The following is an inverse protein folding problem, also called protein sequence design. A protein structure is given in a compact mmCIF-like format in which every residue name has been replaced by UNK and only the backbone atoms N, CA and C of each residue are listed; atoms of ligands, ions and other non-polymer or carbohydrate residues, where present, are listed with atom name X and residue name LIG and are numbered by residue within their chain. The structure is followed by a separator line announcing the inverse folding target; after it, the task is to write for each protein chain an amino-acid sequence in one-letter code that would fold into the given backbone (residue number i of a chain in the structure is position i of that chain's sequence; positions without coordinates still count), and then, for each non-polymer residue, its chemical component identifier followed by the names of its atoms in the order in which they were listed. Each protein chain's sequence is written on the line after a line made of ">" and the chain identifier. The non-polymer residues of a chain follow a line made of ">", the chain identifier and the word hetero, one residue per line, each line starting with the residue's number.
data_IF_986723345061
#
_entry.id   IF_986723345061
#
_cell.length_a   1.000
_cell.length_b   1.000
_cell.length_c   1.000
_cell.angle_alpha   90.00
_cell.angle_beta   90.00
_cell.angle_gamma   90.00
#
_symmetry.space_group_name_H-M   'P 1'
#
loop_
_entity.id
_entity.type
_entity.pdbx_description
1 polymer ?
#
# COMPACT_ATOMS: atom_id res chain seq x y z
N UNK A 1 18.83 38.35 -11.86
CA UNK A 1 17.54 37.71 -11.40
C UNK A 1 16.66 36.69 -11.91
N UNK A 2 17.54 35.85 -13.26
CA UNK A 2 17.10 34.35 -14.57
C UNK A 2 17.58 33.49 -13.17
N UNK A 3 18.19 33.79 -12.53
CA UNK A 3 18.56 31.89 -11.51
C UNK A 3 17.37 31.20 -10.93
N UNK A 4 16.66 32.19 -10.34
CA UNK A 4 15.79 31.77 -9.50
C UNK A 4 14.53 30.52 -9.91
N UNK A 5 13.99 31.19 -11.41
CA UNK A 5 13.20 29.49 -11.89
C UNK A 5 13.91 28.65 -12.25
N UNK A 6 15.30 28.15 -12.34
CA UNK A 6 15.92 27.40 -12.62
C UNK A 6 16.07 26.02 -11.24
N UNK A 7 15.98 26.96 -9.92
CA UNK A 7 16.13 26.43 -8.81
C UNK A 7 14.81 25.67 -8.62
N UNK A 8 13.82 27.06 -8.33
CA UNK A 8 12.63 25.93 -8.52
C UNK A 8 12.00 24.92 -8.86
N UNK A 9 12.12 24.78 -10.23
CA UNK A 9 11.75 23.97 -11.37
C UNK A 9 12.21 22.64 -11.12
N UNK A 10 14.13 22.18 -10.33
CA UNK A 10 14.61 21.47 -9.98
C UNK A 10 14.12 20.99 -8.55
N UNK A 11 13.97 21.97 -7.92
CA UNK A 11 13.10 21.42 -6.75
C UNK A 11 11.89 20.56 -6.69
N UNK A 12 10.75 21.38 -7.63
CA UNK A 12 9.44 21.02 -8.03
C UNK A 12 9.83 19.48 -8.58
N UNK A 13 10.73 18.99 -9.85
CA UNK A 13 11.27 17.85 -10.21
C UNK A 13 11.31 16.95 -9.43
N UNK A 14 12.45 17.39 -8.14
CA UNK A 14 12.59 16.26 -7.03
C UNK A 14 11.57 16.02 -6.46
N UNK A 15 10.18 16.57 -5.70
CA UNK A 15 9.61 16.62 -5.07
C UNK A 15 8.29 15.64 -5.37
N UNK A 16 8.22 15.80 -6.60
CA UNK A 16 7.15 14.83 -7.72
C UNK A 16 7.64 13.73 -7.92
N UNK A 17 9.47 13.48 -8.12
CA UNK A 17 9.84 12.33 -7.97
C UNK A 17 9.90 11.12 -6.57
N UNK A 18 9.80 12.18 -5.27
CA UNK A 18 9.84 11.61 -4.38
C UNK A 18 8.34 11.14 -4.14
N UNK A 19 7.23 11.79 -4.73
CA UNK A 19 6.11 11.53 -4.17
C UNK A 19 5.58 10.26 -5.64
N UNK A 20 6.30 10.31 -6.46
CA UNK A 20 5.89 8.96 -7.04
C UNK A 20 6.52 7.82 -6.85
N UNK A 21 7.78 8.16 -6.15
CA UNK A 21 8.22 6.90 -5.64
C UNK A 21 7.48 6.20 -4.40
N UNK A 22 7.00 7.00 -3.50
CA UNK A 22 6.00 6.68 -2.61
C UNK A 22 4.35 5.98 -3.23
N UNK A 23 4.30 6.47 -4.15
CA UNK A 23 2.86 5.94 -4.84
C UNK A 23 3.18 4.83 -5.86
N UNK A 24 4.58 4.49 -6.18
CA UNK A 24 4.81 3.27 -6.43
C UNK A 24 5.05 2.08 -5.07
N UNK A 25 5.51 2.98 -3.84
CA UNK A 25 5.51 1.75 -2.59
C UNK A 25 4.14 1.58 -2.20
N UNK A 26 3.65 2.13 -2.03
CA UNK A 26 1.69 2.34 -2.12
C UNK A 26 0.87 1.08 -2.76
N UNK A 27 1.58 1.04 -4.38
CA UNK A 27 0.78 0.04 -5.59
C UNK A 27 1.55 -1.40 -5.38
N UNK A 28 2.67 -1.13 -4.87
CA UNK A 28 3.57 -2.37 -4.21
C UNK A 28 2.93 -3.33 -3.13
N UNK A 29 2.79 -2.45 -2.11
CA UNK A 29 2.03 -3.02 -0.79
C UNK A 29 0.71 -3.38 -1.20
N UNK A 30 0.10 -2.48 -2.69
CA UNK A 30 -1.53 -2.90 -2.80
C UNK A 30 -1.59 -4.34 -3.26
N UNK A 31 -0.70 -4.61 -4.23
CA UNK A 31 -0.43 -6.17 -4.68
C UNK A 31 0.03 -6.98 -3.75
N UNK A 32 1.04 -6.86 -2.59
CA UNK A 32 1.26 -7.56 -1.45
C UNK A 32 -0.17 -8.00 -0.79
N UNK A 33 -1.00 -7.07 -0.35
CA UNK A 33 -2.28 -7.23 0.85
C UNK A 33 -3.41 -8.04 -0.99
N UNK A 34 -3.53 -7.74 -1.72
CA UNK A 34 -3.87 -8.96 -2.28
C UNK A 34 -3.58 -10.22 -3.16
N UNK A 35 -2.33 -10.41 -3.03
CA UNK A 35 -1.66 -11.67 -2.71
C UNK A 35 -2.01 -12.39 -1.28
N UNK A 36 -1.34 -11.60 0.05
CA UNK A 36 -2.03 -12.09 1.04
C UNK A 36 -3.61 -12.95 1.52
N UNK A 37 -4.48 -11.59 0.46
CA UNK A 37 -6.18 -12.25 0.37
C UNK A 37 -6.35 -13.01 -0.24
N UNK A 38 -5.88 -13.16 -0.96
CA UNK A 38 -6.06 -14.62 -2.33
C UNK A 38 -5.44 -15.09 -1.58
N UNK A 39 -4.01 -15.71 -0.64
CA UNK A 39 -3.89 -16.81 -0.21
C UNK A 39 -4.51 -17.29 0.64
N UNK A 40 -5.29 -16.40 1.49
CA UNK A 40 -5.84 -16.42 2.21
C UNK A 40 -7.19 -17.65 2.15
N UNK A 41 -8.08 -17.32 1.27
CA UNK A 41 -8.77 -17.64 0.10
C UNK A 41 -8.32 -19.05 -0.12
N UNK A 42 -7.19 -19.08 -0.63
CA UNK A 42 -7.10 -20.40 -1.20
C UNK A 42 -6.76 -21.54 -0.26
N UNK A 43 -6.21 -21.20 1.06
CA UNK A 43 -6.30 -21.83 2.37
C UNK A 43 -7.27 -22.03 2.88
N UNK A 44 -8.35 -21.40 2.92
CA UNK A 44 -10.03 -21.24 3.54
C UNK A 44 -10.75 -22.31 3.15
N UNK A 45 -10.59 -22.41 1.21
CA UNK A 45 -11.09 -23.30 0.15
C UNK A 45 -10.51 -25.18 0.51
N UNK A 46 -9.44 -24.56 0.77
CA UNK A 46 -8.58 -26.15 0.62
C UNK A 46 -8.44 -26.48 -0.87
N UNK A 47 -7.64 -25.34 -1.57
CA UNK A 47 -7.32 -25.30 -2.98
C UNK A 47 -5.80 -25.57 -2.82
N UNK A 48 -4.77 -25.32 -1.84
CA UNK A 48 -3.34 -25.30 -1.74
C UNK A 48 -3.52 -26.13 -0.53
N UNK A 49 -2.17 -26.62 -0.52
CA UNK A 49 -1.92 -27.60 0.98
C UNK A 49 -0.50 -26.99 1.60
N UNK A 50 -0.83 -26.16 2.93
CA UNK A 50 0.01 -25.81 3.57
C UNK A 50 1.36 -26.48 3.59
N UNK A 51 1.72 -27.92 3.73
CA UNK A 51 2.53 -28.90 3.64
C UNK A 51 3.22 -28.81 2.67
N UNK A 52 2.96 -27.88 1.23
CA UNK A 52 3.99 -27.67 0.00
C UNK A 52 4.98 -26.98 0.14
N UNK A 53 5.75 -26.78 0.87
CA UNK A 53 7.50 -25.94 1.26
C UNK A 53 7.58 -24.62 0.39
N UNK A 54 6.85 -24.90 -0.17
CA UNK A 54 6.39 -23.57 -1.47
C UNK A 54 5.38 -22.37 -1.25
N UNK A 55 4.63 -23.19 -0.91
CA UNK A 55 2.98 -21.88 -0.27
C UNK A 55 3.40 -21.51 1.22
N UNK A 56 3.67 -22.97 1.92
CA UNK A 56 4.25 -22.72 3.21
C UNK A 56 5.15 -21.29 3.41
N UNK A 57 6.28 -20.94 2.56
CA UNK A 57 7.37 -19.87 2.76
C UNK A 57 6.69 -19.28 1.92
N UNK A 58 5.59 -19.09 0.93
CA UNK A 58 5.16 -17.35 0.49
C UNK A 58 4.24 -16.77 1.67
N UNK A 59 3.15 -17.99 1.92
CA UNK A 59 2.52 -17.58 3.27
C UNK A 59 3.21 -16.38 4.17
N UNK A 60 4.14 -17.60 4.76
CA UNK A 60 4.70 -16.93 5.71
C UNK A 60 5.27 -15.88 5.51
N UNK A 61 6.07 -15.26 3.99
CA UNK A 61 6.27 -14.13 3.38
C UNK A 61 5.16 -12.93 3.96
N UNK A 62 4.20 -13.18 3.33
CA UNK A 62 3.13 -12.58 2.83
C UNK A 62 2.56 -12.19 4.33
N UNK A 63 2.26 -13.00 5.32
CA UNK A 63 1.79 -12.68 6.51
C UNK A 63 3.43 -11.87 7.76
N UNK A 64 4.19 -11.72 7.42
CA UNK A 64 4.99 -11.02 7.71
C UNK A 64 5.17 -9.52 7.38
N UNK A 65 4.76 -9.35 6.02
CA UNK A 65 4.55 -8.03 5.92
C UNK A 65 3.52 -7.61 5.69
N UNK A 66 2.10 -8.28 6.21
CA UNK A 66 1.02 -7.80 6.36
C UNK A 66 0.45 -7.57 7.77
N UNK A 67 0.90 -8.71 8.66
CA UNK A 67 0.11 -8.84 10.18
C UNK A 67 0.87 -7.52 11.13
N UNK A 68 1.59 -6.84 10.90
CA UNK A 68 1.31 -5.40 11.65
C UNK A 68 0.57 -4.72 11.41
N UNK A 69 0.19 -4.48 10.31
CA UNK A 69 -0.93 -3.58 9.62
C UNK A 69 -2.52 -4.01 10.29
N UNK A 70 -2.35 -5.08 9.49
CA UNK A 70 -3.81 -6.01 9.89
C UNK A 70 -4.38 -6.23 11.45
N UNK A 71 -3.34 -6.74 12.10
CA UNK A 71 -3.26 -6.84 14.01
C UNK A 71 -3.81 -5.27 14.14
N UNK A 72 -3.25 -4.35 13.64
CA UNK A 72 -3.67 -2.97 14.18
C UNK A 72 -5.00 -2.56 13.92
N UNK A 73 -5.40 -3.11 12.73
CA UNK A 73 -6.87 -2.84 12.14
C UNK A 73 -8.02 -3.74 12.89
N UNK A 74 -7.38 -5.23 12.91
CA UNK A 74 -8.54 -6.26 13.41
C UNK A 74 -8.35 -5.55 15.35
N UNK A 75 -8.10 -4.72 15.40
CA UNK A 75 -8.11 -3.90 17.10
C UNK A 75 -9.44 -3.18 17.01
N UNK A 76 -9.54 -2.30 15.96
CA UNK A 76 -10.51 -1.43 15.99
C UNK A 76 -12.08 -2.37 15.43
N UNK A 77 -12.02 -3.34 14.25
CA UNK A 77 -12.67 -3.72 13.38
C UNK A 77 -14.04 -4.85 14.88
N UNK A 78 -14.87 -4.67 14.88
CA UNK A 78 -15.71 -5.79 15.64
C UNK A 78 -15.34 -7.10 14.94
N UNK A 79 -15.71 -8.35 15.80
CA UNK A 79 -15.48 -9.59 15.16
C UNK A 79 -16.30 -9.88 14.57
N UNK A 80 -16.21 -10.51 13.26
CA UNK A 80 -16.64 -10.41 12.24
C UNK A 80 -16.92 -11.95 11.90
N UNK A 81 -17.22 -12.91 13.20
CA UNK A 81 -16.95 -14.24 12.78
C UNK A 81 -16.11 -15.25 11.67
N UNK A 82 -15.14 -14.94 12.14
CA UNK A 82 -13.95 -15.55 11.55
C UNK A 82 -13.73 -15.39 10.15
N UNK A 83 -14.10 -14.26 9.50
CA UNK A 83 -13.83 -13.90 8.05
C UNK A 83 -12.82 -12.65 8.53
N UNK A 84 -11.75 -12.20 7.72
CA UNK A 84 -10.90 -11.46 7.98
C UNK A 84 -10.95 -10.32 7.19
N UNK A 85 -11.85 -9.21 7.49
CA UNK A 85 -11.92 -7.74 6.34
C UNK A 85 -10.83 -6.94 6.58
N UNK A 86 -9.72 -7.64 7.68
CA UNK A 86 -8.23 -6.63 7.66
C UNK A 86 -7.87 -6.29 5.95
N UNK A 87 -7.61 -7.01 4.76
CA UNK A 87 -7.39 -6.63 3.80
C UNK A 87 -7.86 -5.77 2.83
N UNK A 88 -9.02 -6.03 2.79
CA UNK A 88 -10.02 -5.19 2.49
C UNK A 88 -9.86 -3.25 3.33
N UNK A 89 -9.90 -3.48 4.36
CA UNK A 89 -9.86 -2.36 5.19
C UNK A 89 -8.09 -1.18 4.52
N UNK A 90 -7.05 -2.29 4.57
CA UNK A 90 -5.72 -1.97 4.09
C UNK A 90 -6.01 -1.22 2.58
N UNK A 91 -6.66 -2.21 1.93
CA UNK A 91 -7.15 -1.72 0.22
C UNK A 91 -7.67 -0.18 0.23
N UNK A 92 -8.40 0.03 0.73
CA UNK A 92 -9.12 1.28 0.72
C UNK A 92 -8.36 2.20 1.52
N UNK A 93 -7.56 2.05 3.03
CA UNK A 93 -6.54 3.20 3.19
C UNK A 93 -5.13 3.32 2.24
N UNK A 94 -4.51 2.43 1.08
CA UNK A 94 -4.19 2.63 0.41
C UNK A 94 -3.90 3.70 -0.43
N UNK A 95 -5.46 2.90 -1.34
CA UNK A 95 -6.14 4.16 -2.07
C UNK A 95 -6.25 5.08 -1.68
N UNK A 96 -6.91 5.40 -0.08
CA UNK A 96 -6.89 6.83 -0.06
C UNK A 96 -5.54 7.47 -0.19
N UNK A 97 -4.26 6.98 0.40
CA UNK A 97 -3.47 7.14 0.60
C UNK A 97 -2.88 7.93 -0.58
N UNK A 98 -2.95 7.02 -2.09
CA UNK A 98 -3.08 7.25 -3.25
C UNK A 98 -3.38 8.44 -3.94
N UNK A 99 -4.86 8.56 -3.94
CA UNK A 99 -5.63 9.90 -4.18
C UNK A 99 -5.48 10.89 -3.47
N UNK A 100 -4.74 10.82 -2.01
CA UNK A 100 -3.78 12.13 -1.37
C UNK A 100 -3.01 12.78 -1.90
N UNK A 101 -2.02 11.82 -2.25
CA UNK A 101 -0.71 12.19 -3.07
C UNK A 101 -1.11 12.86 -4.54
N UNK A 102 -2.32 12.23 -5.11
CA UNK A 102 -2.12 12.71 -6.48
C UNK A 102 -3.05 13.83 -6.55
N UNK A 103 -4.41 14.34 -5.77
CA UNK A 103 -5.54 15.48 -5.73
C UNK A 103 -4.24 16.19 -5.02
N UNK A 104 -4.38 16.21 -4.13
CA UNK A 104 -3.56 17.33 -2.97
C UNK A 104 -2.09 17.72 -2.69
N UNK A 105 -1.41 16.47 -2.93
CA UNK A 105 0.14 16.73 -2.57
C UNK A 105 0.85 17.08 -4.09
N UNK A 106 0.43 16.29 -5.44
CA UNK A 106 0.92 17.09 -6.47
C UNK A 106 0.84 18.25 -6.97
N UNK A 107 -1.01 18.34 -7.07
CA UNK A 107 -1.12 20.03 -6.94
C UNK A 107 -0.73 20.85 -6.22
N UNK A 108 -0.38 20.59 -4.77
CA UNK A 108 0.37 21.85 -4.20
C UNK A 108 1.67 21.88 -4.30
N UNK A 109 2.44 21.19 -4.92
CA UNK A 109 3.91 21.09 -5.52
C UNK A 109 4.19 21.86 -6.57
N UNK A 110 2.91 21.65 -8.02
CA UNK A 110 2.77 22.75 -9.00
C UNK A 110 2.45 24.30 -8.38
N UNK A 111 1.76 24.18 -7.40
CA UNK A 111 1.66 25.37 -7.12
C UNK A 111 2.53 26.64 -6.05
N UNK A 112 3.76 25.60 -5.65
CA UNK A 112 4.75 26.28 -5.10
C UNK A 112 5.87 26.98 -6.49
N UNK A 113 6.04 28.04 -6.04
CA UNK A 113 6.72 28.98 -7.35
C UNK A 113 6.06 29.47 -8.34
N UNK A 114 4.53 30.00 -8.38
CA UNK A 114 4.11 30.96 -9.03
C UNK A 114 3.62 31.99 -8.13
#
# INVERSE_FOLDING_TARGET
>A
MATSGHVVAKVRIFMLAVTYVLYQALNLYWWVVIASAILSWLYAFNIVNPGNPFVDSVGRFLWQLTEPVYRRIRKVLPDLGGIDLSPLVVLFAIMFLQYLLVYYVNPAIYSVGV
#
